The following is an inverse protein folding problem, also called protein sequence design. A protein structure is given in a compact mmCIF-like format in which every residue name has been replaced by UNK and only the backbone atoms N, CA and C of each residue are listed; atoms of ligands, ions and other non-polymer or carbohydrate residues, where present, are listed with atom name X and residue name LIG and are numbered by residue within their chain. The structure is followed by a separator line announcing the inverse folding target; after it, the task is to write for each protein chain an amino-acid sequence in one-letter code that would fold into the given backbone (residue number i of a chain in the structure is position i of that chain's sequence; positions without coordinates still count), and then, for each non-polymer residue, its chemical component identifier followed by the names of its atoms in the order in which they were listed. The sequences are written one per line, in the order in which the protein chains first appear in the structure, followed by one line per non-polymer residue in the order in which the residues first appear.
data_IF_515422647190
#
_entry.id   IF_515422647190
#
_cell.length_a   1.000
_cell.length_b   1.000
_cell.length_c   1.000
_cell.angle_alpha   90.00
_cell.angle_beta   90.00
_cell.angle_gamma   90.00
#
_symmetry.space_group_name_H-M   'P 1'
#
loop_
_entity.id
_entity.type
_entity.pdbx_description
1 polymer ?
#
# COMPACT_ATOMS: atom_id res chain seq x y z
N UNK A 1 6.97 3.41 -15.46
CA UNK A 1 6.21 4.42 -14.63
C UNK A 1 5.49 4.02 -13.29
N UNK A 2 6.01 4.47 -11.97
CA UNK A 2 5.67 4.60 -10.71
C UNK A 2 5.26 5.47 -10.50
N UNK A 3 4.23 5.54 -9.83
CA UNK A 3 2.78 6.42 -9.31
C UNK A 3 3.22 6.51 -7.55
N UNK A 4 3.38 7.94 -7.35
CA UNK A 4 3.50 8.16 -5.54
C UNK A 4 2.77 9.21 -5.09
N UNK A 5 2.38 8.81 -3.82
CA UNK A 5 1.46 9.43 -3.16
C UNK A 5 1.95 9.86 -2.52
N UNK A 6 2.20 11.45 -2.01
CA UNK A 6 2.87 12.52 -1.48
C UNK A 6 1.83 13.30 -0.33
N UNK A 7 0.06 13.06 -0.98
CA UNK A 7 -0.60 13.89 0.45
C UNK A 7 -1.82 13.00 0.81
N UNK A 8 -2.45 13.60 2.02
CA UNK A 8 -3.89 13.38 2.47
C UNK A 8 -4.99 12.79 1.33
N UNK A 9 -5.34 11.11 1.15
CA UNK A 9 -6.46 10.87 -0.39
C UNK A 9 -7.28 10.12 0.46
N UNK A 10 -8.76 10.72 0.48
CA UNK A 10 -9.77 10.12 0.96
C UNK A 10 -10.67 9.00 -0.18
N UNK A 11 -10.57 8.10 -0.39
CA UNK A 11 -11.36 6.93 -1.65
C UNK A 11 -10.64 6.04 -2.05
N UNK A 12 -11.32 5.51 -3.12
CA UNK A 12 -10.50 4.23 -3.84
C UNK A 12 -9.30 4.83 -5.06
N UNK A 13 -8.10 4.13 -4.91
CA UNK A 13 -7.17 4.38 -6.17
C UNK A 13 -6.89 3.40 -6.81
N UNK A 14 -6.82 3.19 -7.86
CA UNK A 14 -6.34 2.65 -9.14
C UNK A 14 -4.97 2.51 -9.49
N UNK A 15 -4.11 1.77 -9.34
CA UNK A 15 -2.81 2.03 -10.12
C UNK A 15 -2.02 0.62 -10.84
N UNK A 16 -1.49 1.19 -11.85
CA UNK A 16 -0.35 -0.08 -12.59
C UNK A 16 1.55 0.02 -12.04
N UNK A 17 1.64 -1.18 -12.17
CA UNK A 17 3.21 -1.15 -12.13
C UNK A 17 3.63 -1.01 -10.28
N UNK A 18 4.42 -0.38 -10.07
CA UNK A 18 4.55 -0.05 -8.58
C UNK A 18 4.10 1.63 -7.88
N UNK A 19 3.46 1.15 -7.12
CA UNK A 19 2.94 2.19 -5.62
C UNK A 19 3.65 2.22 -4.39
N UNK A 20 4.70 3.64 -4.64
CA UNK A 20 5.04 3.72 -3.46
C UNK A 20 4.59 4.99 -3.23
N UNK A 21 4.02 4.34 -1.16
CA UNK A 21 3.26 5.61 -0.12
C UNK A 21 4.01 5.68 0.61
N UNK A 22 4.09 7.50 0.74
CA UNK A 22 4.96 7.73 1.88
C UNK A 22 4.40 8.49 2.42
N UNK A 23 3.22 8.77 2.10
CA UNK A 23 2.55 9.63 3.08
C UNK A 23 1.33 8.91 3.43
N UNK A 24 0.03 9.77 4.10
CA UNK A 24 -0.83 9.31 4.28
C UNK A 24 -2.17 8.82 3.06
N UNK A 25 -2.77 7.43 2.94
CA UNK A 25 -3.70 7.50 2.15
C UNK A 25 -4.76 6.53 3.01
N UNK A 26 -6.19 7.15 2.99
CA UNK A 26 -7.46 6.40 3.57
C UNK A 26 -8.19 6.12 2.51
N UNK A 27 -8.43 4.69 2.45
CA UNK A 27 -9.80 3.71 1.81
C UNK A 27 -8.71 3.07 0.92
N UNK A 28 -9.73 2.72 -0.29
CA UNK A 28 -9.22 1.12 -0.67
C UNK A 28 -7.87 1.21 -1.75
N UNK A 29 -6.70 0.47 -2.05
CA UNK A 29 -6.12 0.50 -2.86
C UNK A 29 -5.97 -0.93 -3.64
N UNK A 30 -6.36 -0.82 -5.03
CA UNK A 30 -7.18 -1.91 -5.89
C UNK A 30 -5.85 -1.77 -7.33
N UNK A 31 -4.73 -2.42 -6.99
CA UNK A 31 -3.95 -2.78 -8.38
C UNK A 31 -4.83 -3.01 -9.70
N UNK A 32 -3.94 -3.26 -10.70
CA UNK A 32 -4.26 -3.31 -12.36
C UNK A 32 -3.40 -4.94 -11.80
N UNK A 33 -3.52 -6.02 -12.43
CA UNK A 33 -3.01 -7.07 -12.43
C UNK A 33 -1.81 -7.42 -12.49
N UNK A 34 -0.83 -7.98 -11.78
CA UNK A 34 0.78 -7.58 -11.71
C UNK A 34 1.22 -6.62 -10.79
N UNK A 35 0.52 -5.48 -10.28
CA UNK A 35 0.99 -4.07 -9.57
C UNK A 35 1.67 -4.71 -8.41
N UNK A 36 2.87 -3.95 -7.97
CA UNK A 36 3.30 -4.19 -6.61
C UNK A 36 3.00 -3.10 -5.47
N UNK A 37 3.18 -3.06 -4.62
CA UNK A 37 2.90 -2.01 -3.56
C UNK A 37 4.45 -2.04 -2.50
N UNK A 38 5.00 -0.67 -2.45
CA UNK A 38 5.51 -0.57 -1.30
C UNK A 38 5.07 0.45 -0.14
N UNK A 39 4.82 0.52 0.99
CA UNK A 39 4.57 1.03 2.08
C UNK A 39 5.92 1.64 2.94
N UNK A 40 6.62 2.52 2.75
CA UNK A 40 7.74 3.54 2.89
C UNK A 40 7.34 3.61 4.42
N UNK A 41 8.55 3.81 5.38
CA UNK A 41 8.84 4.20 6.55
C UNK A 41 7.76 5.09 7.23
N UNK A 42 7.63 6.19 6.09
CA UNK A 42 6.85 7.39 6.81
C UNK A 42 5.26 6.78 6.13
N UNK A 43 4.98 6.31 5.52
CA UNK A 43 3.83 5.98 4.74
C UNK A 43 2.77 5.05 5.65
N UNK A 44 1.79 5.84 5.75
CA UNK A 44 0.28 4.94 6.61
C UNK A 44 -0.77 4.96 5.38
N UNK A 45 -1.14 3.97 5.89
CA UNK A 45 -2.76 3.39 5.44
C UNK A 45 -3.38 3.06 5.82
N UNK A 46 -4.54 3.64 5.77
CA UNK A 46 -5.76 3.18 6.38
C UNK A 46 -6.98 3.20 5.55
N UNK A 47 -7.11 1.57 5.45
CA UNK A 47 -7.90 1.30 4.69
C UNK A 47 -7.33 -0.01 4.07
N UNK A 48 -7.84 -1.04 2.98
CA UNK A 48 -7.69 -2.39 2.66
C UNK A 48 -6.99 -2.25 0.81
N UNK A 49 -5.89 -3.29 1.08
CA UNK A 49 -5.22 -3.21 0.58
C UNK A 49 -5.42 -4.52 -0.69
N UNK A 50 -5.90 -4.74 -2.28
CA UNK A 50 -6.57 -5.59 -2.66
C UNK A 50 -5.56 -6.28 -3.81
N UNK A 51 -4.85 -7.37 -3.37
CA UNK A 51 -4.87 -8.38 -4.82
C UNK A 51 -3.58 -7.86 -5.62
N UNK A 52 -2.95 -7.26 -4.74
CA UNK A 52 -1.24 -6.83 -5.40
C UNK A 52 -0.60 -8.38 -5.72
N UNK A 53 0.28 -8.15 -6.60
CA UNK A 53 0.99 -9.25 -6.51
C UNK A 53 2.04 -9.44 -5.13
N UNK A 54 2.41 -8.53 -5.22
CA UNK A 54 3.47 -8.16 -3.82
C UNK A 54 3.22 -6.95 -2.89
N UNK A 55 3.52 -6.75 -1.37
CA UNK A 55 3.16 -5.58 -1.10
C UNK A 55 4.41 -5.94 -0.37
N UNK A 56 5.24 -4.79 -0.07
CA UNK A 56 6.50 -4.53 0.66
C UNK A 56 6.04 -3.44 2.08
N UNK A 57 6.59 -3.83 3.60
CA UNK A 57 5.81 -2.76 4.23
C UNK A 57 7.21 -2.26 5.19
N UNK A 58 7.67 -1.13 5.30
CA UNK A 58 8.06 -0.54 6.11
C UNK A 58 7.76 0.20 7.04
N UNK A 59 6.30 0.80 6.88
CA UNK A 59 5.34 1.70 7.41
C UNK A 59 4.28 1.30 8.43
N UNK A 60 3.21 1.76 7.80
CA UNK A 60 1.79 1.41 8.99
C UNK A 60 0.83 1.00 7.93
N UNK A 61 -0.17 0.00 7.47
CA UNK A 61 -1.26 -0.32 7.31
C UNK A 61 -2.39 -0.44 8.18
N UNK A 62 -3.67 0.05 8.50
CA UNK A 62 -4.51 -0.40 9.03
C UNK A 62 -5.44 -0.73 8.28
N UNK A 63 -6.03 -2.45 8.01
CA UNK A 63 -6.93 -2.62 7.26
C UNK A 63 -6.40 -3.96 6.78
N UNK A 64 -7.29 -4.56 5.83
CA UNK A 64 -6.84 -5.85 5.26
C UNK A 64 -5.73 -5.76 4.29
N UNK A 65 -4.88 -6.78 3.69
CA UNK A 65 -3.79 -6.83 3.37
C UNK A 65 -4.19 -8.37 2.38
N UNK A 66 -4.77 -7.93 0.91
CA UNK A 66 -4.47 -9.36 0.17
C UNK A 66 -3.47 -9.56 -1.02
N UNK A 67 -2.67 -10.26 -0.99
CA UNK A 67 -1.33 -9.86 -1.57
C UNK A 67 -1.00 -11.27 -1.78
N UNK A 68 -0.42 -11.71 -3.38
CA UNK A 68 0.22 -12.78 -2.82
C UNK A 68 1.34 -13.32 -2.39
N UNK A 69 2.18 -12.01 -1.88
CA UNK A 69 3.24 -12.08 -1.37
C UNK A 69 3.10 -10.68 -0.33
N UNK A 70 3.13 -10.92 0.95
CA UNK A 70 3.61 -9.79 1.54
C UNK A 70 5.09 -10.05 2.55
N UNK A 71 5.73 -9.02 2.25
CA UNK A 71 7.26 -8.93 3.04
C UNK A 71 7.05 -7.58 4.26
N UNK A 72 7.21 -8.05 5.39
CA UNK A 72 7.08 -7.27 6.28
C UNK A 72 8.65 -6.93 6.65
N UNK A 73 9.20 -5.20 6.56
CA UNK A 73 10.47 -5.27 7.28
C UNK A 73 10.40 -4.40 8.72
N UNK A 74 11.58 -4.26 8.77
CA UNK A 74 11.97 -3.56 10.08
C UNK A 74 11.07 -2.60 10.10
N UNK A 75 10.42 -2.45 11.42
CA UNK A 75 9.46 -0.78 11.74
C UNK A 75 8.24 -1.04 10.89
N UNK A 76 7.97 -2.47 10.50
CA UNK A 76 6.34 -2.38 9.43
C UNK A 76 5.01 -3.11 10.82
N UNK A 77 4.14 -2.23 11.01
CA UNK A 77 3.06 -2.38 11.68
C UNK A 77 1.79 -2.65 10.65
N UNK A 78 1.08 -3.51 10.70
CA UNK A 78 0.11 -4.20 10.13
C UNK A 78 -0.99 -4.70 11.18
N UNK A 79 -2.40 -4.29 11.01
CA UNK A 79 -3.08 -4.20 11.68
C UNK A 79 -4.20 -4.72 10.45
N UNK A 80 -5.11 -5.65 10.65
CA UNK A 80 -6.04 -6.18 10.14
C UNK A 80 -6.12 -7.21 9.88
#
# INVERSE_FOLDING_TARGET
MASRVMSFHKGRLQFKGLLRVEGRFEGVLKPVEGANMMVARSGVIAGDVEGCHSVIVEGTVIGNVSASVVVLRRYANVQG
#
